data_IF_741276761757
#
_entry.id   IF_741276761757
#
_cell.length_a   1.000
_cell.length_b   1.000
_cell.length_c   1.000
_cell.angle_alpha   90.00
_cell.angle_beta   90.00
_cell.angle_gamma   90.00
#
_symmetry.space_group_name_H-M   'P 1'
#
loop_
_entity.id
_entity.type
_entity.pdbx_description
1 polymer ?
#
# COMPACT_ATOMS: atom_id res chain seq x y z
N UNK A 1 -34.25 -17.21 17.82
CA UNK A 1 -33.01 -17.91 18.67
C UNK A 1 -32.29 -16.70 18.56
N UNK A 2 -31.44 -15.65 19.43
CA UNK A 2 -30.88 -14.52 19.46
C UNK A 2 -29.51 -14.43 19.11
N UNK A 3 -28.81 -13.99 18.53
CA UNK A 3 -27.41 -13.50 17.54
C UNK A 3 -26.44 -13.30 18.59
N UNK A 4 -26.86 -12.87 20.14
CA UNK A 4 -25.88 -12.70 20.91
C UNK A 4 -25.24 -13.67 21.73
N UNK A 5 -23.79 -13.98 21.52
CA UNK A 5 -23.10 -14.87 22.27
C UNK A 5 -22.17 -15.58 21.65
N UNK A 6 -20.80 -15.12 20.73
CA UNK A 6 -19.14 -15.23 20.75
C UNK A 6 -18.90 -14.30 21.01
N UNK A 7 -18.08 -14.92 22.47
CA UNK A 7 -17.13 -14.19 22.61
C UNK A 7 -15.86 -14.65 22.41
N UNK A 8 -15.18 -14.28 21.14
CA UNK A 8 -14.08 -14.52 20.48
C UNK A 8 -12.88 -14.22 21.25
N UNK A 9 -11.92 -15.15 22.14
CA UNK A 9 -11.06 -14.63 23.10
C UNK A 9 -10.18 -13.99 22.14
N UNK A 10 -10.00 -12.83 22.81
CA UNK A 10 -9.22 -11.93 22.79
C UNK A 10 -7.61 -11.83 22.37
N UNK A 11 -7.09 -13.00 21.27
CA UNK A 11 -5.65 -12.28 20.26
C UNK A 11 -6.14 -12.12 19.03
N UNK A 12 -6.21 -11.12 19.20
CA UNK A 12 -6.78 -9.83 18.01
C UNK A 12 -5.16 -10.34 16.53
N UNK A 13 -5.39 -11.19 16.64
CA UNK A 13 -4.11 -11.44 15.04
C UNK A 13 -4.32 -10.20 13.56
N UNK A 14 -3.59 -9.46 14.76
CA UNK A 14 -3.91 -7.95 13.86
C UNK A 14 -2.53 -8.61 12.19
N UNK A 15 -3.24 -8.21 10.96
CA UNK A 15 -2.73 -7.93 10.00
C UNK A 15 -3.06 -6.89 9.23
N UNK A 16 -2.52 -6.43 8.10
CA UNK A 16 -2.68 -5.51 7.26
C UNK A 16 -2.81 -6.13 5.70
N UNK A 17 -2.85 -7.12 5.75
CA UNK A 17 -2.93 -7.88 4.21
C UNK A 17 -4.72 -8.20 4.09
N UNK A 18 -4.77 -8.40 2.97
CA UNK A 18 -6.15 -8.54 2.31
C UNK A 18 -6.48 -10.11 1.86
N UNK A 19 -5.80 -10.96 1.53
CA UNK A 19 -5.25 -12.27 1.62
C UNK A 19 -5.88 -13.05 3.30
N UNK A 20 -4.63 -12.37 4.08
CA UNK A 20 -5.19 -12.94 5.43
C UNK A 20 -6.04 -12.31 6.15
N UNK A 21 -6.04 -11.31 5.87
CA UNK A 21 -8.30 -11.43 6.47
C UNK A 21 -9.37 -12.17 6.01
N UNK A 22 -8.90 -12.16 4.83
CA UNK A 22 -10.11 -13.54 4.27
C UNK A 22 -9.77 -14.58 4.72
N UNK A 23 -8.66 -14.98 4.70
CA UNK A 23 -8.55 -16.55 5.19
C UNK A 23 -9.06 -16.41 6.58
N UNK A 24 -8.49 -15.44 7.34
CA UNK A 24 -9.55 -15.74 9.22
C UNK A 24 -10.63 -15.86 9.24
N UNK A 25 -11.28 -14.76 8.16
CA UNK A 25 -12.95 -14.83 7.96
C UNK A 25 -13.17 -16.20 7.70
N UNK A 26 -12.75 -16.84 6.21
CA UNK A 26 -13.35 -17.78 5.83
C UNK A 26 -13.25 -19.09 6.47
N UNK A 27 -11.58 -18.99 7.17
CA UNK A 27 -11.49 -19.92 8.57
C UNK A 27 -12.91 -20.13 9.62
N UNK A 28 -12.93 -18.84 9.64
CA UNK A 28 -14.03 -18.93 10.76
C UNK A 28 -15.11 -19.07 10.69
N UNK A 29 -15.99 -19.12 9.51
CA UNK A 29 -17.28 -18.91 9.03
C UNK A 29 -17.64 -20.26 7.92
N UNK A 30 -16.42 -20.61 7.52
CA UNK A 30 -16.59 -21.81 6.95
C UNK A 30 -17.32 -21.56 5.31
N UNK A 31 -17.49 -20.33 4.96
CA UNK A 31 -18.10 -19.72 3.97
C UNK A 31 -17.12 -18.82 3.48
N UNK A 32 -17.17 -18.71 1.57
CA UNK A 32 -16.83 -17.98 0.62
C UNK A 32 -17.96 -16.74 1.32
N UNK A 33 -17.07 -15.20 1.14
CA UNK A 33 -17.68 -13.70 1.00
C UNK A 33 -18.14 -13.08 0.55
N UNK A 34 -19.54 -13.29 0.44
CA UNK A 34 -20.37 -12.71 -0.54
C UNK A 34 -19.95 -10.74 -0.75
N UNK A 35 -19.64 -10.66 -1.86
CA UNK A 35 -19.13 -9.04 -2.21
C UNK A 35 -17.46 -9.06 -1.91
N UNK A 36 -16.92 -10.21 -2.05
CA UNK A 36 -15.74 -10.09 -2.26
C UNK A 36 -15.31 -10.89 -3.56
N UNK A 37 -14.48 -10.94 -4.39
CA UNK A 37 -14.13 -11.73 -5.71
C UNK A 37 -12.70 -11.75 -5.86
N UNK A 38 -11.96 -12.82 -6.24
CA UNK A 38 -10.55 -13.21 -6.22
C UNK A 38 -10.13 -14.04 -7.62
N UNK A 39 -8.69 -13.33 -8.15
CA UNK A 39 -8.26 -14.02 -9.21
C UNK A 39 -6.92 -14.26 -8.76
N UNK A 40 -6.73 -15.05 -9.19
CA UNK A 40 -4.89 -15.83 -8.37
C UNK A 40 -4.16 -15.96 -9.86
N UNK A 41 -2.94 -15.38 -9.81
CA UNK A 41 -1.90 -16.10 -10.93
C UNK A 41 -0.54 -16.47 -10.58
N UNK A 42 -0.26 -17.41 -10.80
CA UNK A 42 1.38 -17.52 -10.59
C UNK A 42 2.39 -16.55 -11.90
N UNK A 43 3.73 -16.47 -11.00
CA UNK A 43 4.86 -16.07 -11.74
C UNK A 43 6.18 -16.79 -11.53
N UNK A 44 7.43 -17.21 -12.13
CA UNK A 44 8.32 -17.97 -11.63
C UNK A 44 9.00 -17.97 -10.51
N UNK A 45 8.77 -16.88 -9.23
CA UNK A 45 9.24 -16.73 -8.05
C UNK A 45 8.06 -16.60 -7.21
N UNK A 46 6.58 -16.44 -7.39
CA UNK A 46 5.30 -16.47 -6.29
C UNK A 46 4.19 -16.69 -7.50
N UNK A 47 3.28 -16.08 -6.47
CA UNK A 47 2.13 -15.75 -6.98
C UNK A 47 1.33 -14.10 -6.71
N UNK A 48 0.45 -13.72 -7.86
CA UNK A 48 -0.24 -12.48 -7.13
C UNK A 48 -1.58 -13.34 -7.34
N UNK A 49 -2.19 -12.75 -6.45
CA UNK A 49 -3.51 -12.43 -5.62
C UNK A 49 -4.09 -11.38 -5.75
N UNK A 50 -5.24 -10.90 -6.75
CA UNK A 50 -6.17 -9.99 -6.93
C UNK A 50 -7.16 -10.20 -6.12
N UNK A 51 -7.59 -9.34 -4.66
CA UNK A 51 -8.99 -9.43 -4.33
C UNK A 51 -9.52 -8.48 -4.78
N UNK A 52 -10.96 -8.13 -4.98
CA UNK A 52 -11.97 -6.87 -5.12
C UNK A 52 -12.99 -6.83 -4.06
N UNK A 53 -12.53 -6.16 -3.20
CA UNK A 53 -14.00 -5.32 -2.15
C UNK A 53 -14.98 -4.96 -2.55
N UNK A 54 -16.73 -5.24 -3.14
CA UNK A 54 -17.25 -4.56 -3.90
C UNK A 54 -17.98 -3.82 -2.98
N UNK A 55 -18.47 -4.03 -1.61
CA UNK A 55 -19.61 -3.69 -0.86
C UNK A 55 -19.34 -3.72 0.22
N UNK A 56 -20.39 -3.06 0.98
CA UNK A 56 -20.38 -2.06 2.71
C UNK A 56 -20.72 -3.06 3.27
N UNK A 57 -21.24 -4.44 3.29
CA UNK A 57 -21.76 -5.26 3.98
C UNK A 57 -19.87 -6.47 3.84
N UNK A 58 -19.58 -6.53 2.60
CA UNK A 58 -18.08 -7.11 2.42
C UNK A 58 -16.70 -6.49 3.24
N UNK A 59 -16.78 -5.58 3.13
CA UNK A 59 -16.02 -4.11 3.68
C UNK A 59 -16.02 -4.37 5.73
N UNK A 60 -17.44 -4.75 5.64
CA UNK A 60 -17.32 -4.94 7.35
C UNK A 60 -16.78 -5.90 7.76
N UNK A 61 -17.06 -7.32 7.00
CA UNK A 61 -17.06 -8.72 7.13
C UNK A 61 -15.39 -8.75 7.27
N UNK A 62 -14.73 -8.49 6.27
CA UNK A 62 -13.20 -8.15 5.96
C UNK A 62 -12.67 -7.53 6.80
N UNK A 63 -13.51 -6.47 7.39
CA UNK A 63 -12.33 -5.36 8.23
C UNK A 63 -11.73 -4.21 7.08
N UNK A 64 -11.57 -4.38 5.75
CA UNK A 64 -10.75 -3.43 4.98
C UNK A 64 -12.10 -2.80 3.92
N UNK A 65 -11.21 -1.15 3.92
CA UNK A 65 -12.49 -0.77 2.99
C UNK A 65 -12.31 -1.42 1.42
N UNK A 66 -13.93 -1.01 1.26
CA UNK A 66 -14.01 -1.03 -0.39
C UNK A 66 -12.82 -0.79 -1.27
N UNK A 67 -12.38 -1.48 -2.55
CA UNK A 67 -10.99 -1.56 -3.12
C UNK A 67 -11.07 -2.25 -3.56
N UNK A 68 -9.54 -2.50 -4.60
CA UNK A 68 -8.66 -3.71 -5.26
C UNK A 68 -7.75 -3.58 -4.44
N UNK A 69 -7.18 -4.71 -4.21
CA UNK A 69 -6.33 -5.09 -3.28
C UNK A 69 -4.97 -6.38 -4.32
N UNK A 70 -3.84 -5.95 -4.14
CA UNK A 70 -3.29 -6.84 -5.35
C UNK A 70 -1.69 -7.04 -4.32
N UNK A 71 -1.92 -8.37 -4.34
CA UNK A 71 -0.93 -9.16 -3.15
C UNK A 71 0.04 -10.17 -4.29
N UNK A 72 1.22 -9.77 -3.68
CA UNK A 72 2.50 -10.15 -4.98
C UNK A 72 3.00 -11.14 -3.42
N UNK A 73 3.22 -12.13 -3.54
CA UNK A 73 3.83 -12.93 -2.61
C UNK A 73 5.40 -14.39 -3.38
N UNK A 74 6.27 -13.75 -3.05
CA UNK A 74 7.39 -14.21 -3.76
C UNK A 74 8.34 -14.58 -2.35
N UNK A 75 8.03 -16.28 -1.86
CA UNK A 75 8.98 -16.19 -0.72
C UNK A 75 10.49 -16.58 -1.16
N UNK A 76 11.02 -16.65 -2.09
CA UNK A 76 12.59 -16.27 -2.28
C UNK A 76 13.27 -14.75 -2.02
N UNK A 77 12.26 -14.04 -1.98
CA UNK A 77 12.71 -12.78 -1.79
C UNK A 77 13.41 -12.57 -0.04
N UNK A 78 13.29 -13.61 0.66
CA UNK A 78 14.11 -13.70 2.09
C UNK A 78 15.40 -13.97 1.77
N UNK A 79 15.88 -14.68 1.20
CA UNK A 79 17.11 -15.10 0.48
C UNK A 79 17.93 -13.95 -0.34
N UNK A 80 17.06 -12.71 -0.63
CA UNK A 80 17.65 -11.50 -1.37
C UNK A 80 18.39 -11.90 -2.96
N UNK A 81 17.85 -12.92 -3.23
CA UNK A 81 17.72 -13.49 -4.65
C UNK A 81 17.71 -12.04 -6.08
N UNK A 82 18.54 -11.71 -6.67
CA UNK A 82 18.74 -10.66 -7.30
C UNK A 82 17.84 -11.45 -8.91
N UNK A 83 17.87 -12.66 -9.01
CA UNK A 83 16.71 -12.71 -9.96
C UNK A 83 15.34 -12.70 -9.39
N UNK A 84 15.02 -13.11 -8.21
CA UNK A 84 13.35 -13.35 -7.44
C UNK A 84 13.40 -11.33 -7.51
N UNK A 85 14.33 -10.46 -6.93
CA UNK A 85 13.78 -9.52 -7.36
C UNK A 85 13.45 -8.68 -8.24
N UNK A 86 14.31 -9.17 -9.14
CA UNK A 86 14.18 -8.40 -10.45
C UNK A 86 12.75 -8.69 -11.00
N UNK A 87 12.23 -9.90 -11.15
CA UNK A 87 11.07 -10.70 -11.10
C UNK A 87 9.88 -9.87 -10.49
N UNK A 88 9.91 -9.88 -9.40
CA UNK A 88 8.87 -9.14 -8.58
C UNK A 88 9.29 -7.83 -8.97
N UNK A 89 10.05 -7.14 -9.26
CA UNK A 89 10.22 -5.80 -9.48
C UNK A 89 9.29 -5.56 -11.00
N UNK A 90 9.45 -6.63 -11.97
CA UNK A 90 8.84 -6.65 -13.23
C UNK A 90 7.12 -6.56 -12.76
N UNK A 91 6.69 -7.61 -12.20
CA UNK A 91 5.49 -7.71 -12.27
C UNK A 91 4.78 -6.62 -10.73
N UNK A 92 5.22 -5.99 -10.16
CA UNK A 92 5.19 -4.40 -9.26
C UNK A 92 4.82 -3.70 -10.06
N UNK A 93 5.90 -3.33 -11.51
CA UNK A 93 5.55 -2.20 -12.16
C UNK A 93 4.52 -2.66 -13.06
N UNK A 94 4.13 -3.45 -13.90
CA UNK A 94 3.26 -3.63 -14.72
C UNK A 94 1.80 -3.74 -13.87
N UNK A 95 1.82 -4.32 -12.58
CA UNK A 95 0.59 -3.77 -12.06
C UNK A 95 0.26 -2.33 -11.46
N UNK A 96 1.25 -1.41 -11.32
CA UNK A 96 1.29 -0.09 -10.85
C UNK A 96 1.38 0.84 -12.38
N UNK A 97 1.75 -0.02 -13.11
CA UNK A 97 1.56 1.06 -14.60
C UNK A 97 -0.11 0.50 -14.81
N UNK A 98 -0.52 -0.98 -14.86
CA UNK A 98 -2.34 -0.92 -15.42
C UNK A 98 -3.10 0.04 -14.40
N UNK A 99 -2.61 0.07 -12.80
CA UNK A 99 -3.50 1.05 -12.15
C UNK A 99 -3.28 2.83 -11.96
N UNK A 100 -2.06 3.00 -12.45
CA UNK A 100 -2.29 4.44 -12.84
C UNK A 100 -2.50 4.81 -14.16
N UNK A 101 -2.02 4.29 -15.23
CA UNK A 101 -2.86 3.91 -16.45
C UNK A 101 -2.44 5.29 -16.84
N UNK A 102 -1.35 5.79 -16.75
CA UNK A 102 -0.42 7.33 -17.06
C UNK A 102 -0.65 7.64 -18.91
N UNK A 103 -0.64 8.47 -18.87
CA UNK A 103 -0.27 9.11 -20.39
C UNK A 103 0.56 10.21 -21.19
N UNK A 104 1.20 10.20 -19.75
CA UNK A 104 2.68 11.02 -19.57
C UNK A 104 2.66 12.56 -19.13
N UNK A 105 1.56 13.03 -19.04
CA UNK A 105 1.36 14.47 -18.80
C UNK A 105 1.09 14.79 -17.43
N UNK A 106 1.11 13.60 -16.28
CA UNK A 106 0.65 14.12 -14.69
C UNK A 106 1.95 13.89 -14.14
N UNK A 107 1.78 14.92 -12.82
CA UNK A 107 2.37 14.87 -11.81
C UNK A 107 2.56 13.64 -10.97
N UNK A 108 3.71 12.79 -10.31
CA UNK A 108 3.04 11.47 -9.56
C UNK A 108 3.92 12.29 -8.31
N UNK A 109 3.37 12.02 -6.87
CA UNK A 109 3.58 12.33 -5.51
C UNK A 109 3.95 10.87 -5.11
N UNK A 110 5.05 10.62 -4.91
CA UNK A 110 5.50 9.38 -3.97
C UNK A 110 5.70 9.75 -2.37
N UNK A 111 5.04 9.27 -1.64
CA UNK A 111 4.91 9.61 0.14
C UNK A 111 5.61 8.05 0.97
N UNK A 112 7.07 8.69 1.21
CA UNK A 112 7.58 7.46 1.95
C UNK A 112 7.03 7.48 3.38
N UNK A 113 6.40 7.39 3.64
CA UNK A 113 5.84 6.80 5.47
C UNK A 113 6.27 6.09 6.29
N UNK A 114 6.53 6.18 7.33
CA UNK A 114 7.26 5.63 8.31
C UNK A 114 8.54 6.71 8.76
N UNK A 115 9.15 6.31 9.75
CA UNK A 115 10.11 6.55 10.68
C UNK A 115 11.80 6.30 10.15
N UNK A 116 12.63 6.96 9.90
CA UNK A 116 13.60 6.74 9.35
C UNK A 116 14.63 6.32 10.56
N UNK A 117 14.44 6.96 12.08
CA UNK A 117 15.28 6.41 12.81
C UNK A 117 14.77 4.96 13.66
N UNK A 118 13.33 4.29 13.00
CA UNK A 118 13.55 3.17 12.92
C UNK A 118 13.24 2.08 12.08
N UNK A 119 14.71 1.26 12.20
CA UNK A 119 14.78 -0.32 10.97
C UNK A 119 13.60 -1.02 10.29
N UNK A 120 12.88 -0.97 11.24
CA UNK A 120 11.22 -2.17 10.68
C UNK A 120 10.44 -0.92 9.78
N UNK A 121 10.68 0.63 10.37
CA UNK A 121 9.70 1.44 9.88
C UNK A 121 10.39 2.51 8.71
N UNK A 122 11.42 2.05 8.43
CA UNK A 122 11.95 2.66 7.50
C UNK A 122 11.98 2.61 6.34
N UNK A 123 11.38 1.68 5.63
CA UNK A 123 10.88 1.25 4.47
C UNK A 123 10.06 2.42 3.34
N UNK A 124 9.32 3.31 3.90
CA UNK A 124 9.23 4.35 2.78
C UNK A 124 9.83 5.40 2.62
N UNK A 125 10.80 5.48 3.80
CA UNK A 125 12.13 7.01 3.68
C UNK A 125 12.94 6.30 2.89
N UNK A 126 13.24 4.69 2.60
CA UNK A 126 14.42 4.28 2.18
C UNK A 126 14.23 3.85 0.81
N UNK A 127 12.81 4.21 0.39
CA UNK A 127 12.12 3.60 -1.25
C UNK A 127 12.07 5.59 -1.67
N UNK A 128 12.09 6.53 -0.86
CA UNK A 128 11.91 7.54 -1.37
C UNK A 128 13.25 8.04 -1.73
N UNK A 129 13.97 7.60 -0.75
CA UNK A 129 15.67 7.53 -1.24
C UNK A 129 16.54 7.16 -2.33
N UNK A 130 15.80 6.06 -2.82
CA UNK A 130 15.97 5.09 -3.95
C UNK A 130 15.64 5.22 -5.14
N UNK A 131 14.24 6.22 -4.94
CA UNK A 131 13.65 6.69 -6.19
C UNK A 131 14.06 7.94 -7.41
N UNK A 132 13.74 8.07 -8.53
CA UNK A 132 14.58 9.03 -9.36
C UNK A 132 13.00 9.97 -9.50
N UNK A 133 13.66 11.07 -8.96
CA UNK A 133 13.00 11.97 -8.63
C UNK A 133 12.94 12.95 -10.62
N UNK A 134 12.13 13.21 -10.80
CA UNK A 134 12.37 14.29 -11.84
C UNK A 134 11.30 15.28 -12.15
N UNK A 135 10.32 15.18 -11.55
CA UNK A 135 9.37 16.76 -11.74
C UNK A 135 10.42 18.33 -11.49
N UNK A 136 10.97 18.40 -11.13
CA UNK A 136 12.17 19.56 -11.10
C UNK A 136 12.79 19.84 -12.93
N UNK A 137 13.10 18.44 -13.28
CA UNK A 137 13.94 18.29 -14.14
C UNK A 137 13.20 18.45 -15.90
N UNK A 138 11.69 18.32 -15.27
CA UNK A 138 10.77 19.23 -16.80
C UNK A 138 10.66 20.86 -16.96
N UNK A 139 11.13 21.03 -15.87
CA UNK A 139 11.12 22.58 -15.84
C UNK A 139 12.58 23.34 -16.17
N UNK A 140 13.90 22.76 -15.58
CA UNK A 140 15.16 23.16 -15.80
C UNK A 140 16.27 22.26 -16.86
N UNK A 141 15.60 20.79 -17.32
CA UNK A 141 15.92 20.22 -18.29
C UNK A 141 15.28 19.83 -19.30
N UNK A 142 13.87 20.14 -20.05
CA UNK A 142 13.26 19.28 -20.38
C UNK A 142 13.64 18.31 -21.23
N UNK A 143 14.52 18.71 -22.03
CA UNK A 143 15.13 17.55 -23.12
C UNK A 143 15.75 16.11 -22.52
N UNK A 144 16.08 16.34 -21.29
CA UNK A 144 16.83 14.86 -20.80
C UNK A 144 15.79 14.68 -20.13
N UNK A 145 14.02 14.79 -19.97
CA UNK A 145 12.92 14.24 -19.31
C UNK A 145 12.01 13.88 -20.52
N UNK A 146 12.07 13.45 -21.71
CA UNK A 146 11.21 13.55 -22.69
C UNK A 146 10.47 11.82 -22.31
N UNK A 147 10.59 10.87 -22.14
CA UNK A 147 10.26 9.80 -22.03
C UNK A 147 9.90 9.65 -20.20
N UNK A 148 10.57 10.41 -19.75
CA UNK A 148 10.35 10.22 -18.37
C UNK A 148 8.70 11.11 -17.71
N UNK A 149 8.23 10.02 -16.66
CA UNK A 149 7.11 10.60 -16.01
C UNK A 149 7.62 11.96 -15.25
N UNK A 150 6.79 12.72 -14.90
CA UNK A 150 7.19 13.99 -13.94
C UNK A 150 6.44 13.36 -12.36
N UNK A 151 7.89 13.19 -11.59
CA UNK A 151 7.68 12.15 -10.33
C UNK A 151 8.39 13.11 -9.76
N UNK A 152 7.50 13.42 -8.02
CA UNK A 152 8.24 14.26 -6.77
C UNK A 152 7.71 12.98 -5.83
N UNK A 153 8.84 13.48 -4.80
CA UNK A 153 8.72 12.39 -3.69
C UNK A 153 9.21 13.60 -1.95
N UNK A 154 8.48 12.95 -1.32
CA UNK A 154 8.84 13.06 -0.20
C UNK A 154 8.62 11.76 1.22
N UNK A 155 9.41 12.03 2.08
CA UNK A 155 9.18 11.17 3.71
C UNK A 155 9.20 12.42 4.45
N UNK A 156 7.78 12.47 4.85
CA UNK A 156 7.20 13.83 5.23
C UNK A 156 7.73 13.34 7.78
N UNK A 157 8.30 12.00 7.96
CA UNK A 157 8.55 11.67 8.70
C UNK A 157 7.38 11.33 9.77
N UNK A 158 7.04 11.08 11.14
CA UNK A 158 6.44 10.75 11.62
C UNK A 158 6.00 11.90 12.68
N UNK A 159 4.86 11.86 13.53
CA UNK A 159 4.58 12.82 14.34
C UNK A 159 5.35 13.31 15.63
N UNK A 160 6.00 12.67 16.23
CA UNK A 160 6.84 12.20 17.49
C UNK A 160 8.06 13.45 16.89
N UNK A 161 8.34 13.67 15.57
CA UNK A 161 9.42 13.79 15.36
C UNK A 161 9.39 15.40 14.53
N UNK A 162 8.12 15.70 13.99
CA UNK A 162 7.60 16.82 13.73
C UNK A 162 7.08 17.59 14.14
N UNK A 163 6.11 16.90 15.17
CA UNK A 163 4.86 17.50 15.79
C UNK A 163 3.89 17.78 15.10
N UNK A 164 3.84 17.35 13.59
CA UNK A 164 2.67 17.74 12.62
C UNK A 164 2.04 16.37 11.86
N UNK A 165 0.85 16.16 11.88
CA UNK A 165 0.07 15.11 11.32
C UNK A 165 0.98 14.80 9.88
N UNK A 166 1.40 13.70 9.58
CA UNK A 166 1.77 12.72 8.86
C UNK A 166 1.16 13.65 7.75
N UNK A 167 -0.61 13.20 7.85
CA UNK A 167 -1.59 13.43 6.74
C UNK A 167 -1.59 15.10 6.55
N UNK A 168 -1.75 15.80 7.66
CA UNK A 168 -1.08 17.38 7.66
C UNK A 168 -0.20 17.79 6.65
N UNK A 169 1.27 17.11 6.33
CA UNK A 169 2.15 17.58 5.85
C UNK A 169 2.00 17.07 4.53
N UNK A 170 1.20 16.19 3.83
CA UNK A 170 0.92 15.25 2.85
C UNK A 170 -0.24 16.42 2.05
N UNK A 171 -0.87 17.09 3.16
CA UNK A 171 -2.20 17.59 2.35
C UNK A 171 -1.31 19.11 2.09
N UNK A 172 -0.98 19.60 2.78
CA UNK A 172 0.06 20.93 2.27
C UNK A 172 0.48 20.76 1.36
N UNK A 173 1.34 19.67 1.00
CA UNK A 173 2.45 19.68 0.22
C UNK A 173 1.20 18.98 -1.58
N UNK A 174 0.24 18.35 -0.89
CA UNK A 174 -0.96 18.08 -2.50
C UNK A 174 -1.16 19.06 -2.97
N UNK A 175 -1.80 20.46 -1.59
CA UNK A 175 -2.60 21.55 -2.30
C UNK A 175 -1.43 22.24 -2.88
N UNK A 176 -0.66 22.48 -3.01
CA UNK A 176 0.94 23.01 -3.60
C UNK A 176 1.63 22.57 -4.64
N UNK A 177 1.70 21.46 -4.65
CA UNK A 177 2.15 20.32 -5.81
C UNK A 177 1.10 19.94 -7.13
N UNK A 178 -0.21 19.52 -6.47
CA UNK A 178 -1.01 19.36 -7.35
C UNK A 178 -0.88 18.37 -8.12
N UNK A 179 -1.12 17.46 -7.70
CA UNK A 179 -0.13 15.96 -8.05
C UNK A 179 -1.11 15.01 -8.92
N UNK A 180 -1.13 14.41 -9.75
CA UNK A 180 -3.01 13.48 -10.34
C UNK A 180 -3.31 12.39 -9.58
N UNK A 181 -1.83 12.15 -8.67
CA UNK A 181 -2.01 10.66 -8.21
C UNK A 181 -0.92 10.73 -7.47
N UNK A 182 -0.98 9.92 -5.79
CA UNK A 182 -0.31 9.77 -4.78
C UNK A 182 -0.26 8.08 -5.32
N UNK A 183 1.28 7.70 -4.48
CA UNK A 183 1.72 6.65 -4.31
C UNK A 183 2.06 6.61 -2.99
N UNK A 184 1.85 6.00 -1.68
CA UNK A 184 2.21 6.05 -0.38
C UNK A 184 2.76 4.66 -0.35
N UNK A 185 3.56 4.81 0.21
CA UNK A 185 4.96 3.45 0.80
C UNK A 185 5.16 3.39 1.91
N UNK A 186 4.24 2.15 2.66
CA UNK A 186 4.38 1.64 3.99
C UNK A 186 5.69 0.67 4.35
N UNK A 187 5.72 0.27 5.65
CA UNK A 187 5.83 -0.82 6.54
C UNK A 187 4.42 -1.54 6.95
N UNK A 188 4.24 -2.77 6.62
CA UNK A 188 2.95 -3.41 6.95
C UNK A 188 3.17 -4.45 7.66
N UNK A 189 1.84 -4.68 8.55
CA UNK A 189 2.29 -5.56 9.29
C UNK A 189 1.54 -7.18 8.60
N UNK A 190 2.43 -8.36 9.29
CA UNK A 190 1.50 -9.63 8.46
C UNK A 190 1.64 -10.38 9.78
N UNK A 191 0.38 -10.90 9.77
CA UNK A 191 0.50 -12.04 10.65
C UNK A 191 0.57 -12.98 10.89
N UNK A 192 0.92 -13.76 9.35
CA UNK A 192 2.16 -14.76 8.81
C UNK A 192 3.13 -14.57 8.86
N UNK A 193 4.04 -14.56 9.68
CA UNK A 193 5.61 -15.06 9.58
C UNK A 193 6.59 -15.12 8.07
N UNK A 194 5.91 -16.15 7.70
CA UNK A 194 6.29 -16.68 6.11
C UNK A 194 6.13 -15.40 5.21
N UNK A 195 5.18 -14.11 5.69
CA UNK A 195 5.02 -13.40 4.40
C UNK A 195 5.69 -11.97 5.36
N UNK A 196 6.41 -11.84 5.75
CA UNK A 196 7.15 -10.55 6.34
C UNK A 196 8.30 -10.84 5.37
N UNK A 197 8.85 -9.94 4.70
CA UNK A 197 9.87 -9.15 3.92
C UNK A 197 9.90 -9.90 2.61
N UNK A 198 8.49 -10.78 2.45
CA UNK A 198 8.67 -11.88 1.27
C UNK A 198 7.34 -11.38 0.41
N UNK A 199 6.12 -10.62 0.95
CA UNK A 199 4.81 -9.72 0.37
C UNK A 199 4.58 -8.75 0.17
N UNK A 200 4.60 -8.41 -1.11
CA UNK A 200 3.80 -6.92 -1.64
C UNK A 200 2.65 -6.40 -1.63
N UNK A 201 2.04 -5.94 -0.89
CA UNK A 201 0.53 -5.49 -1.27
C UNK A 201 0.47 -3.90 -2.01
N UNK A 202 -0.83 -4.38 -3.06
CA UNK A 202 -0.58 -2.69 -3.48
C UNK A 202 -2.32 -2.52 -3.22
N UNK A 203 -2.53 -1.05 -2.98
CA UNK A 203 -3.98 -1.04 -2.66
C UNK A 203 -4.34 0.00 -3.33
N UNK A 204 -5.84 0.54 -3.84
CA UNK A 204 -6.36 1.76 -4.08
C UNK A 204 -7.43 2.22 -2.92
N UNK A 205 -7.51 2.03 -2.47
CA UNK A 205 -8.55 2.24 -1.35
C UNK A 205 -7.49 3.61 -0.18
N UNK A 206 -6.26 3.81 -0.41
CA UNK A 206 -5.29 4.42 0.14
C UNK A 206 -4.67 3.63 1.75
N UNK A 207 -4.24 4.25 2.03
CA UNK A 207 -3.63 4.07 3.92
C UNK A 207 -4.15 4.82 5.07
N UNK A 208 -3.45 4.10 6.33
CA UNK A 208 -4.25 4.65 7.79
C UNK A 208 -2.72 4.10 8.21
N UNK A 209 -1.88 5.68 8.16
CA UNK A 209 -0.38 4.98 8.63
C UNK A 209 -0.10 4.88 10.10
N UNK A 210 0.67 3.80 10.57
CA UNK A 210 0.43 3.05 11.83
C UNK A 210 -0.75 2.32 12.14
N UNK A 211 -0.83 1.86 11.58
CA UNK A 211 -2.20 0.37 12.11
C UNK A 211 -2.15 -0.23 13.23
N UNK A 212 -0.84 -0.96 13.50
CA UNK A 212 0.14 -0.96 14.77
C UNK A 212 0.17 -0.38 16.09
N UNK A 213 -0.51 0.21 16.69
CA UNK A 213 -0.35 1.41 17.19
C UNK A 213 -1.62 2.14 17.52
N UNK A 214 -2.34 1.96 18.42
CA UNK A 214 -3.71 2.21 19.14
C UNK A 214 -4.11 3.36 18.92
N UNK A 215 -3.72 4.42 17.77
CA UNK A 215 -5.05 5.31 17.83
C UNK A 215 -5.04 5.74 16.51
N UNK A 216 -6.53 6.22 16.37
CA UNK A 216 -6.97 6.63 14.94
C UNK A 216 -6.16 7.59 14.73
N UNK A 217 -4.95 7.92 13.34
CA UNK A 217 -5.00 8.26 12.46
C UNK A 217 -5.56 8.71 11.58
N UNK A 218 -5.61 10.14 10.52
CA UNK A 218 -6.31 10.21 9.97
C UNK A 218 -5.80 9.48 8.64
N UNK A 219 -6.48 9.13 7.51
CA UNK A 219 -6.23 8.16 6.52
C UNK A 219 -5.84 8.81 5.59
N UNK A 220 -5.03 8.62 4.62
CA UNK A 220 -4.41 8.89 3.19
C UNK A 220 -5.28 8.69 2.20
N UNK A 221 -6.40 8.80 1.77
CA UNK A 221 -7.04 8.31 0.91
C UNK A 221 -7.60 9.20 -0.20
N UNK A 222 -8.41 9.32 -1.28
CA UNK A 222 -8.82 10.31 -2.17
C UNK A 222 -9.63 11.00 -1.27
N UNK A 223 -10.44 10.42 -0.33
CA UNK A 223 -11.28 11.50 0.71
C UNK A 223 -10.90 12.74 1.05
N UNK A 224 -9.63 12.08 1.74
CA UNK A 224 -8.82 12.98 2.62
C UNK A 224 -7.54 13.91 1.70
N UNK A 225 -7.65 13.23 0.49
CA UNK A 225 -6.27 13.96 -0.11
C UNK A 225 -6.90 14.74 -0.89
N UNK A 226 -8.49 14.62 -1.88
CA UNK A 226 -8.69 15.18 -3.22
C UNK A 226 -8.33 14.57 -4.27
N UNK A 227 -7.21 13.72 -4.03
CA UNK A 227 -6.40 12.57 -5.75
C UNK A 227 -6.33 11.30 -5.65
N UNK A 228 -6.69 10.15 -6.06
CA UNK A 228 -6.55 9.00 -5.95
C UNK A 228 -5.14 8.85 -5.05
N UNK A 229 -4.99 7.70 -4.50
CA UNK A 229 -3.85 7.20 -3.34
C UNK A 229 -3.80 5.84 -3.90
N UNK A 230 -2.95 5.52 -4.19
CA UNK A 230 -2.50 3.97 -3.79
C UNK A 230 -1.41 3.87 -3.22
N UNK A 231 -1.89 2.37 -1.94
CA UNK A 231 -1.00 2.06 -1.19
C UNK A 231 -0.25 1.22 -1.46
N UNK A 232 1.22 1.39 -1.48
CA UNK A 232 2.36 0.15 -1.70
C UNK A 232 2.41 -0.30 0.05
N UNK A 233 2.64 -1.16 0.59
CA UNK A 233 3.23 -2.00 1.41
C UNK A 233 3.90 -3.43 1.81
N UNK A 234 4.63 -3.60 2.34
CA UNK A 234 5.93 -4.74 2.15
C UNK A 234 5.62 -5.23 3.86
#
# INVERSE_FOLDING_TARGET
MNLDNFSISNHHLHTDLAVEARDIVRGATGKEISGVSEEQQSFPYGSVTIIKILDENAEKVMGRPKGTYITIEAPELKFKSPEAQQSVAGVLAQHLKNILNLNGQETILIIGLGNRQATPDALGPSVVQNTLITRHLFQYMPEAVENYQSVCAIAPGVLGITGIETAEIIRGVVEKVQPSRIIAIDALAAANISRLGTTIQIGDNGIAPGSGVNNRRTEINQQTMGVPVIAIGV
#
